data_IF_045547052860
#
_entry.id   IF_045547052860
#
_cell.length_a   1.000
_cell.length_b   1.000
_cell.length_c   1.000
_cell.angle_alpha   90.00
_cell.angle_beta   90.00
_cell.angle_gamma   90.00
#
_symmetry.space_group_name_H-M   'P 1'
#
loop_
_entity.id
_entity.type
_entity.pdbx_description
1 polymer ?
#
# COMPACT_ATOMS: atom_id res chain seq x y z
N UNK A 1 -14.75 73.38 17.07
CA UNK A 1 -15.33 72.36 17.31
C UNK A 1 -14.45 71.21 15.73
N UNK A 2 -13.61 70.47 15.82
CA UNK A 2 -12.98 70.13 14.68
C UNK A 2 -13.30 68.77 14.91
N UNK A 3 -14.18 68.22 13.88
CA UNK A 3 -14.45 66.74 13.60
C UNK A 3 -13.27 65.75 13.03
N UNK A 4 -12.80 64.62 13.41
CA UNK A 4 -12.06 64.31 12.95
C UNK A 4 -13.10 62.51 12.54
N UNK A 5 -12.29 62.72 11.54
CA UNK A 5 -13.28 61.24 10.90
C UNK A 5 -11.98 60.19 10.58
N UNK A 6 -12.35 59.43 11.50
CA UNK A 6 -11.39 58.43 11.23
C UNK A 6 -11.84 57.14 10.42
N UNK A 7 -11.53 57.22 9.23
CA UNK A 7 -11.37 56.04 8.56
C UNK A 7 -11.09 54.81 8.62
N UNK A 8 -11.87 53.91 8.94
CA UNK A 8 -11.63 52.15 8.97
C UNK A 8 -11.31 51.78 7.67
N UNK A 9 -9.55 51.84 7.01
CA UNK A 9 -9.97 50.87 6.03
C UNK A 9 -10.13 49.15 6.62
N UNK A 10 -11.11 48.65 5.99
CA UNK A 10 -11.10 46.72 6.39
C UNK A 10 -10.30 46.37 5.24
N UNK A 11 -8.91 45.71 5.17
CA UNK A 11 -8.34 44.97 4.65
C UNK A 11 -9.30 43.63 4.61
N UNK A 12 -9.91 43.37 3.78
CA UNK A 12 -10.70 42.07 2.96
C UNK A 12 -9.07 41.49 2.79
N UNK A 13 -8.54 40.38 3.28
CA UNK A 13 -7.45 39.41 2.96
C UNK A 13 -8.04 38.21 2.25
N UNK A 14 -7.90 38.27 0.72
CA UNK A 14 -8.78 37.40 0.15
C UNK A 14 -7.33 35.85 0.18
N UNK A 15 -7.93 34.63 1.13
CA UNK A 15 -6.98 34.15 0.89
C UNK A 15 -7.70 33.37 0.04
N UNK A 16 -6.47 32.75 -1.40
CA UNK A 16 -6.90 32.12 -2.29
C UNK A 16 -7.91 30.79 -1.99
N UNK A 17 -8.52 30.37 -2.34
CA UNK A 17 -9.51 28.94 -2.18
C UNK A 17 -8.66 28.08 -3.06
N UNK A 18 -7.74 27.12 -2.69
CA UNK A 18 -6.98 26.40 -3.33
C UNK A 18 -8.48 24.90 -3.33
N UNK A 19 -8.82 25.19 -4.34
CA UNK A 19 -9.53 23.87 -4.53
C UNK A 19 -8.84 22.37 -4.80
N UNK A 20 -9.09 21.20 -3.67
CA UNK A 20 -8.43 20.39 -3.74
C UNK A 20 -8.70 19.71 -5.12
N UNK A 21 -8.30 19.10 -5.73
CA UNK A 21 -7.99 18.39 -7.27
C UNK A 21 -9.35 17.04 -6.69
N UNK A 22 -10.19 16.91 -7.95
CA UNK A 22 -11.01 16.16 -8.23
C UNK A 22 -10.40 14.95 -8.34
N UNK A 23 -10.28 14.16 -7.88
CA UNK A 23 -9.70 12.89 -8.43
C UNK A 23 -10.60 12.08 -9.01
N UNK A 24 -10.48 11.73 -10.13
CA UNK A 24 -11.50 10.78 -10.93
C UNK A 24 -10.95 9.30 -11.15
N UNK A 25 -11.49 8.60 -11.35
CA UNK A 25 -11.23 7.31 -11.61
C UNK A 25 -11.19 7.04 -13.27
N UNK A 26 -10.52 6.41 -13.82
CA UNK A 26 -10.47 5.78 -14.72
C UNK A 26 -11.23 4.64 -15.00
N UNK A 27 -11.38 4.65 -16.64
CA UNK A 27 -12.31 3.20 -16.91
C UNK A 27 -12.05 2.37 -16.33
N UNK A 28 -10.39 1.91 -16.30
CA UNK A 28 -10.59 0.65 -15.56
C UNK A 28 -10.67 0.39 -14.00
N UNK A 29 -11.01 1.34 -13.94
CA UNK A 29 -11.54 1.50 -11.85
C UNK A 29 -13.32 0.97 -11.93
N UNK A 30 -13.96 0.68 -13.33
CA UNK A 30 -15.02 0.69 -13.07
C UNK A 30 -15.31 -0.92 -13.67
N UNK A 31 -16.16 -1.99 -13.73
CA UNK A 31 -16.56 -3.18 -14.08
C UNK A 31 -17.40 -3.17 -15.47
N UNK A 32 -16.39 -3.46 -16.65
CA UNK A 32 -16.68 -3.62 -17.77
C UNK A 32 -17.56 -5.06 -18.54
N UNK A 33 -18.00 -4.81 -19.66
CA UNK A 33 -18.91 -5.91 -19.35
C UNK A 33 -17.44 -6.72 -20.61
N UNK A 34 -18.04 -8.06 -20.78
CA UNK A 34 -17.16 -8.77 -21.52
C UNK A 34 -15.82 -9.09 -20.67
N UNK A 35 -15.45 -8.51 -19.75
CA UNK A 35 -14.63 -8.95 -18.60
C UNK A 35 -14.52 -9.69 -17.97
N UNK A 36 -13.84 -11.05 -17.79
CA UNK A 36 -14.07 -12.16 -16.75
C UNK A 36 -13.91 -11.03 -15.28
N UNK A 37 -14.95 -12.12 -14.13
CA UNK A 37 -14.52 -11.42 -12.47
C UNK A 37 -14.39 -12.23 -12.05
N UNK A 38 -13.07 -12.40 -11.53
CA UNK A 38 -12.27 -13.03 -10.19
C UNK A 38 -13.65 -13.33 -9.04
N UNK A 39 -12.94 -14.37 -8.21
CA UNK A 39 -13.26 -14.76 -7.18
C UNK A 39 -12.98 -13.95 -5.97
N UNK A 40 -13.62 -13.69 -4.60
CA UNK A 40 -12.90 -13.48 -3.56
C UNK A 40 -13.05 -14.04 -2.42
N UNK A 41 -12.23 -14.67 -2.09
CA UNK A 41 -12.95 -15.55 -0.86
C UNK A 41 -12.18 -15.25 0.10
N UNK A 42 -13.03 -15.03 1.25
CA UNK A 42 -12.58 -14.59 2.92
C UNK A 42 -12.28 -15.67 3.80
N UNK A 43 -10.92 -15.66 4.69
CA UNK A 43 -10.96 -16.74 5.43
C UNK A 43 -10.55 -15.86 6.27
N UNK A 44 -9.73 -16.88 8.09
CA UNK A 44 -9.52 -16.48 9.08
C UNK A 44 -8.51 -16.53 9.49
N UNK A 45 -7.08 -16.02 9.70
CA UNK A 45 -5.93 -16.62 10.57
C UNK A 45 -5.91 -16.48 11.52
N UNK A 46 -5.67 -17.55 12.64
CA UNK A 46 -5.66 -17.73 14.29
C UNK A 46 -4.32 -18.49 14.73
N UNK A 47 -3.88 -18.68 13.88
CA UNK A 47 -2.86 -19.47 14.24
C UNK A 47 -1.12 -18.76 14.20
N UNK A 48 -0.91 -18.35 13.88
CA UNK A 48 0.22 -17.39 13.94
C UNK A 48 1.25 -17.79 14.95
N UNK A 49 2.64 -18.11 14.69
CA UNK A 49 3.86 -18.63 15.35
C UNK A 49 4.20 -17.25 15.78
N UNK A 50 4.23 -16.13 14.62
CA UNK A 50 5.42 -14.97 14.19
C UNK A 50 4.55 -13.92 15.29
N UNK A 51 3.52 -14.12 15.56
CA UNK A 51 2.14 -13.12 16.17
C UNK A 51 1.23 -13.99 17.05
N UNK A 52 1.43 -14.38 18.21
CA UNK A 52 0.70 -15.76 19.12
C UNK A 52 -0.67 -14.62 19.83
N UNK A 53 -0.81 -15.71 19.41
CA UNK A 53 -2.91 -15.10 19.61
C UNK A 53 -3.44 -13.91 19.58
N UNK A 54 -3.19 -13.50 17.94
CA UNK A 54 -3.34 -12.82 16.92
C UNK A 54 -4.38 -13.55 16.11
N UNK A 55 -5.55 -13.10 15.83
CA UNK A 55 -6.92 -13.40 15.08
C UNK A 55 -6.74 -12.12 13.83
N UNK A 56 -6.96 -12.56 12.57
CA UNK A 56 -6.95 -11.51 12.04
C UNK A 56 -7.91 -12.43 10.46
N UNK A 57 -8.82 -11.58 10.12
CA UNK A 57 -9.48 -11.39 8.39
C UNK A 57 -8.53 -11.40 7.67
N UNK A 58 -8.49 -12.18 6.21
CA UNK A 58 -7.80 -11.86 5.34
C UNK A 58 -9.16 -12.37 4.04
N UNK A 59 -8.42 -11.92 2.92
CA UNK A 59 -9.43 -12.01 1.53
C UNK A 59 -8.06 -12.60 0.33
N UNK A 60 -8.72 -13.68 0.00
CA UNK A 60 -7.71 -14.27 -1.47
C UNK A 60 -8.84 -13.62 -3.05
N UNK A 61 -8.22 -12.77 -4.02
CA UNK A 61 -8.99 -12.14 -4.56
C UNK A 61 -8.13 -13.71 -5.87
N UNK A 62 -8.74 -14.62 -6.43
CA UNK A 62 -8.61 -15.45 -7.67
C UNK A 62 -8.84 -15.04 -8.83
N UNK A 63 -8.28 -14.12 -9.90
CA UNK A 63 -8.64 -13.75 -11.20
C UNK A 63 -9.36 -15.17 -12.12
N UNK A 64 -10.12 -14.60 -12.88
CA UNK A 64 -10.84 -15.96 -14.07
C UNK A 64 -9.63 -16.78 -14.90
N UNK A 65 -8.82 -16.11 -14.76
CA UNK A 65 -7.47 -16.49 -15.56
C UNK A 65 -6.28 -17.43 -14.80
N UNK A 66 -6.75 -17.31 -13.77
CA UNK A 66 -5.79 -18.41 -13.08
C UNK A 66 -5.59 -19.65 -13.19
N UNK A 67 -4.24 -20.37 -13.34
CA UNK A 67 -3.82 -22.18 -13.72
C UNK A 67 -3.08 -22.21 -12.92
N UNK A 68 -4.00 -23.25 -12.32
CA UNK A 68 -3.49 -24.26 -10.84
C UNK A 68 -1.93 -25.18 -11.58
N UNK A 69 -2.03 -25.37 -12.39
CA UNK A 69 -0.61 -25.90 -13.37
C UNK A 69 0.59 -24.71 -13.32
N UNK A 70 0.45 -23.65 -13.31
CA UNK A 70 1.30 -22.95 -13.63
C UNK A 70 1.43 -21.84 -12.29
N UNK A 71 3.18 -21.77 -12.18
CA UNK A 71 2.88 -21.11 -10.79
C UNK A 71 2.80 -19.27 -11.06
N UNK A 72 1.76 -18.63 -10.17
CA UNK A 72 1.11 -17.40 -10.48
C UNK A 72 1.47 -16.39 -9.72
N UNK A 73 1.29 -15.21 -10.24
CA UNK A 73 2.39 -14.03 -9.42
C UNK A 73 1.41 -13.48 -8.49
N UNK A 74 1.79 -12.90 -7.47
CA UNK A 74 0.94 -12.37 -6.32
C UNK A 74 1.00 -11.17 -5.27
N UNK A 75 0.25 -10.42 -5.32
CA UNK A 75 0.32 -9.21 -4.29
C UNK A 75 -0.33 -9.55 -2.85
N UNK A 76 0.53 -8.66 -2.25
CA UNK A 76 0.03 -8.85 -0.40
C UNK A 76 -0.93 -7.36 -0.38
N UNK A 77 -1.22 -6.91 -0.01
CA UNK A 77 -1.99 -5.86 0.60
C UNK A 77 -2.19 -6.06 1.93
N UNK A 78 -1.55 -5.17 2.68
CA UNK A 78 -1.66 -4.44 4.03
C UNK A 78 -3.09 -3.84 4.60
N UNK A 79 -3.80 -4.17 5.36
CA UNK A 79 -4.77 -3.36 5.71
C UNK A 79 -5.91 -3.74 4.61
N UNK A 80 -6.21 -5.30 4.20
CA UNK A 80 -7.11 -5.91 3.24
C UNK A 80 -8.20 -5.14 2.97
N UNK A 81 -8.64 -4.99 3.84
CA UNK A 81 -10.28 -4.44 4.00
C UNK A 81 -10.44 -3.51 2.90
N UNK A 82 -8.97 -2.41 3.31
CA UNK A 82 -9.42 -1.32 2.22
C UNK A 82 -9.77 -1.34 0.67
N UNK A 83 -8.42 -2.14 0.49
CA UNK A 83 -8.53 -2.68 -1.07
C UNK A 83 -9.66 -3.72 -1.60
N UNK A 84 -9.98 -4.51 -1.22
CA UNK A 84 -11.13 -5.88 -1.67
C UNK A 84 -12.28 -5.20 -1.99
N UNK A 85 -12.96 -3.98 -1.50
CA UNK A 85 -14.49 -3.55 -2.26
C UNK A 85 -14.26 -2.91 -3.60
N UNK A 86 -15.22 -3.80 -4.21
CA UNK A 86 -15.24 -3.02 -5.52
C UNK A 86 -16.04 -1.77 -5.67
N UNK A 87 -16.45 -0.99 -4.73
CA UNK A 87 -16.76 0.30 -4.90
C UNK A 87 -15.44 1.14 -3.63
N UNK A 88 -15.16 0.74 -3.18
CA UNK A 88 -14.16 1.19 -2.61
C UNK A 88 -12.95 2.04 -2.89
N UNK A 89 -12.03 3.00 -1.99
CA UNK A 89 -11.04 3.74 -2.91
C UNK A 89 -10.18 3.09 -3.91
N UNK A 90 -9.44 1.95 -3.95
CA UNK A 90 -8.48 1.57 -4.59
C UNK A 90 -9.23 0.58 -5.76
N UNK A 91 -10.62 -0.10 -5.42
CA UNK A 91 -11.27 -1.22 -6.03
C UNK A 91 -10.13 -2.25 -6.42
N UNK A 92 -9.43 -2.70 -5.94
CA UNK A 92 -8.53 -3.60 -6.68
C UNK A 92 -8.59 -4.73 -7.74
N UNK A 93 -10.20 -5.61 -6.73
CA UNK A 93 -10.33 -6.58 -7.87
C UNK A 93 -10.90 -6.33 -8.98
N UNK A 94 -11.64 -5.07 -9.39
CA UNK A 94 -11.94 -4.57 -10.63
C UNK A 94 -10.96 -4.36 -11.42
N UNK A 95 -9.79 -3.86 -10.81
CA UNK A 95 -8.88 -3.23 -11.61
C UNK A 95 -7.88 -3.85 -11.66
N UNK A 96 -7.62 -5.27 -11.33
CA UNK A 96 -7.17 -6.87 -12.01
C UNK A 96 -8.10 -7.31 -13.00
N UNK A 97 -9.30 -7.36 -12.55
CA UNK A 97 -10.00 -8.27 -13.70
C UNK A 97 -9.69 -7.03 -15.02
N UNK A 98 -9.88 -5.95 -14.82
CA UNK A 98 -9.63 -5.27 -16.42
C UNK A 98 -8.11 -5.19 -16.76
N UNK A 99 -7.04 -5.20 -16.24
CA UNK A 99 -5.75 -5.17 -16.56
C UNK A 99 -5.42 -6.45 -17.22
N UNK A 100 -5.51 -7.16 -16.31
CA UNK A 100 -5.50 -9.02 -16.35
C UNK A 100 -6.13 -9.38 -18.05
N UNK A 101 -7.20 -8.85 -18.50
CA UNK A 101 -8.42 -8.92 -19.50
C UNK A 101 -7.48 -8.59 -20.57
N UNK A 102 -6.77 -6.92 -20.27
CA UNK A 102 -6.26 -6.23 -21.33
C UNK A 102 -4.74 -6.85 -21.45
N UNK A 103 -4.23 -7.76 -20.73
CA UNK A 103 -2.84 -8.32 -20.57
C UNK A 103 -1.87 -7.08 -20.96
N UNK A 104 -2.15 -5.78 -20.07
CA UNK A 104 -1.49 -4.96 -19.28
C UNK A 104 -0.74 -5.95 -17.92
N UNK A 105 -1.02 -6.61 -17.15
CA UNK A 105 -0.35 -6.93 -16.29
C UNK A 105 -0.34 -8.34 -16.24
N UNK A 106 0.22 -9.15 -15.67
CA UNK A 106 0.28 -10.48 -15.30
C UNK A 106 -0.92 -11.14 -14.94
N UNK A 107 -1.45 -12.50 -14.80
CA UNK A 107 -1.90 -12.99 -14.05
C UNK A 107 -2.10 -13.25 -12.31
N UNK A 108 -2.81 -12.14 -11.56
CA UNK A 108 -2.22 -12.10 -10.49
C UNK A 108 -3.48 -12.22 -9.04
N UNK A 109 -2.87 -12.93 -8.11
CA UNK A 109 -3.62 -13.49 -7.08
C UNK A 109 -3.36 -12.05 -6.17
N UNK A 110 -4.06 -11.64 -5.58
CA UNK A 110 -4.62 -10.43 -4.87
C UNK A 110 -4.90 -11.55 -3.25
N UNK A 111 -4.07 -10.83 -2.20
CA UNK A 111 -3.86 -11.44 -1.31
C UNK A 111 -3.84 -10.07 -0.09
N UNK A 112 -5.00 -9.78 0.85
CA UNK A 112 -5.67 -9.20 1.19
C UNK A 112 -5.83 -8.62 2.80
N UNK A 113 -4.91 -8.62 3.39
CA UNK A 113 -4.52 -9.17 4.74
C UNK A 113 -4.40 -7.99 6.11
N UNK A 114 -5.31 -8.31 7.07
CA UNK A 114 -5.56 -7.08 8.07
C UNK A 114 -4.74 -7.61 9.04
N UNK A 115 -4.22 -6.46 9.58
CA UNK A 115 -3.53 -6.59 11.30
C UNK A 115 -4.17 -7.40 12.10
N UNK A 116 -2.97 -7.84 12.83
CA UNK A 116 -3.60 -9.18 13.89
C UNK A 116 -4.52 -8.01 14.84
N UNK A 117 -5.61 -8.85 15.16
CA UNK A 117 -5.81 -8.25 16.56
C UNK A 117 -6.09 -9.77 17.76
N UNK A 118 -5.57 -9.08 19.31
CA UNK A 118 -5.72 -10.26 20.25
C UNK A 118 -7.20 -10.02 20.60
N UNK A 119 -8.25 -10.88 20.78
CA UNK A 119 -8.79 -11.09 21.46
C UNK A 119 -8.85 -10.30 23.00
N UNK A 120 -10.15 -9.60 23.47
CA UNK A 120 -9.91 -9.56 25.41
C UNK A 120 -10.39 -10.95 25.49
N UNK A 121 -10.00 -11.52 26.89
CA UNK A 121 -10.31 -12.25 27.55
C UNK A 121 -11.20 -12.00 28.48
N UNK A 122 -11.70 -10.71 28.78
CA UNK A 122 -12.69 -10.09 29.51
C UNK A 122 -14.29 -10.03 28.81
N UNK A 123 -15.16 -10.98 29.30
CA UNK A 123 -16.32 -10.32 28.45
C UNK A 123 -16.57 -8.95 28.02
N UNK A 124 -17.34 -8.88 26.75
CA UNK A 124 -17.54 -7.78 26.46
C UNK A 124 -16.44 -6.59 26.33
N UNK A 125 -14.91 -6.97 26.66
CA UNK A 125 -13.57 -6.53 26.74
C UNK A 125 -13.63 -5.88 25.18
N UNK A 126 -12.87 -4.85 24.64
CA UNK A 126 -12.04 -4.05 23.40
C UNK A 126 -11.01 -5.37 23.43
N UNK A 127 -10.90 -5.59 21.80
CA UNK A 127 -9.44 -6.21 21.99
C UNK A 127 -8.05 -5.46 21.68
N UNK A 128 -7.23 -5.90 21.83
CA UNK A 128 -6.00 -5.45 21.53
C UNK A 128 -5.57 -5.18 19.98
N UNK A 129 -5.74 -4.23 19.08
CA UNK A 129 -5.32 -3.77 17.38
C UNK A 129 -3.69 -4.19 18.05
N UNK A 130 -3.05 -4.80 16.95
CA UNK A 130 -1.55 -4.61 16.79
C UNK A 130 -1.04 -4.38 15.59
N UNK A 131 -1.58 -3.55 14.89
CA UNK A 131 -1.84 -2.85 13.94
C UNK A 131 -0.05 -2.06 13.59
N UNK A 132 0.14 -0.93 14.60
CA UNK A 132 1.44 -0.75 14.64
C UNK A 132 2.19 -0.93 15.36
N UNK A 133 2.00 -2.22 16.21
CA UNK A 133 3.34 -3.13 16.12
C UNK A 133 4.12 -3.89 14.74
N UNK A 134 2.95 -4.75 14.47
CA UNK A 134 3.10 -5.56 12.80
C UNK A 134 3.26 -4.62 12.17
N UNK A 135 2.91 -3.37 11.32
CA UNK A 135 2.86 -2.55 10.44
C UNK A 135 4.64 -1.52 10.75
N UNK A 136 4.74 -0.62 11.90
CA UNK A 136 5.51 0.23 11.65
C UNK A 136 6.73 -0.31 12.32
N UNK A 137 7.03 -1.42 12.75
CA UNK A 137 8.12 -2.02 13.56
C UNK A 137 9.17 -2.47 12.40
N UNK A 138 10.49 -1.84 12.62
CA UNK A 138 11.62 -2.13 11.18
C UNK A 138 12.16 -2.99 11.97
N UNK A 139 11.79 -4.04 11.60
CA UNK A 139 12.27 -5.55 11.50
C UNK A 139 11.74 -6.55 10.11
N UNK A 140 12.53 -7.83 10.21
CA UNK A 140 12.49 -8.61 9.63
C UNK A 140 10.83 -9.54 10.35
N UNK A 141 10.40 -9.23 11.09
CA UNK A 141 9.54 -9.76 12.40
C UNK A 141 8.17 -10.26 11.07
N UNK A 142 7.63 -9.06 10.69
CA UNK A 142 6.33 -8.95 9.53
C UNK A 142 6.65 -9.80 8.16
N UNK A 143 7.87 -9.72 7.34
CA UNK A 143 7.98 -10.80 6.25
C UNK A 143 8.45 -11.96 6.54
N UNK A 144 8.34 -12.02 8.17
CA UNK A 144 8.70 -13.76 8.38
C UNK A 144 7.05 -13.84 8.64
N UNK A 145 6.09 -13.31 8.98
CA UNK A 145 4.73 -13.68 9.24
C UNK A 145 4.05 -14.17 7.92
N UNK A 146 4.02 -13.60 6.71
CA UNK A 146 4.26 -13.31 5.67
C UNK A 146 4.80 -15.04 5.18
N UNK A 147 5.94 -15.16 5.46
CA UNK A 147 6.55 -16.28 4.63
C UNK A 147 6.30 -17.53 5.06
N UNK A 148 6.13 -17.35 6.82
CA UNK A 148 6.10 -19.10 7.47
C UNK A 148 4.91 -19.00 7.95
N UNK A 149 3.98 -17.95 7.97
CA UNK A 149 2.46 -18.42 8.66
C UNK A 149 1.68 -18.41 7.33
N UNK A 150 1.43 -17.05 6.73
CA UNK A 150 0.69 -16.91 5.63
C UNK A 150 0.51 -16.90 4.38
N UNK A 151 1.71 -16.75 3.90
CA UNK A 151 1.82 -17.69 2.55
C UNK A 151 2.11 -19.18 2.36
N UNK A 152 2.19 -20.01 3.27
CA UNK A 152 2.06 -21.68 3.42
C UNK A 152 0.53 -21.88 3.59
N UNK A 153 -0.35 -21.41 4.36
CA UNK A 153 -1.55 -21.13 4.07
C UNK A 153 -2.29 -21.10 2.92
N UNK A 154 -1.85 -20.47 2.32
CA UNK A 154 -2.55 -19.82 1.02
C UNK A 154 -2.18 -20.47 -0.40
N UNK A 155 -0.59 -21.14 0.02
CA UNK A 155 -0.07 -22.34 -0.93
C UNK A 155 -0.84 -23.73 -0.98
N UNK A 156 -1.52 -23.60 0.05
CA UNK A 156 -2.56 -24.90 -0.05
C UNK A 156 -3.34 -25.02 -0.95
N UNK A 157 -4.00 -24.11 -1.61
CA UNK A 157 -5.03 -24.15 -2.27
C UNK A 157 -4.50 -23.45 -3.51
N UNK A 158 -3.29 -22.63 -3.39
CA UNK A 158 -2.92 -21.71 -4.99
C UNK A 158 -1.36 -22.08 -5.37
N UNK A 159 -1.27 -22.23 -6.40
CA UNK A 159 -0.11 -22.42 -7.00
C UNK A 159 0.63 -21.03 -7.24
N UNK A 160 1.38 -20.34 -6.06
CA UNK A 160 2.03 -19.50 -5.34
C UNK A 160 3.50 -19.34 -6.34
N UNK A 161 3.98 -18.18 -7.28
CA UNK A 161 5.23 -18.46 -7.76
C UNK A 161 6.51 -17.79 -6.44
N UNK A 162 7.71 -18.69 -6.79
CA UNK A 162 8.68 -18.56 -5.76
C UNK A 162 9.72 -17.25 -5.98
N UNK A 163 9.65 -16.83 -7.49
CA UNK A 163 9.85 -15.99 -8.25
C UNK A 163 9.99 -14.74 -7.80
N UNK A 164 10.95 -14.19 -7.03
CA UNK A 164 10.73 -12.52 -6.23
C UNK A 164 10.46 -11.39 -6.95
N UNK A 165 10.37 -11.58 -8.44
CA UNK A 165 10.00 -10.70 -9.46
C UNK A 165 8.20 -11.00 -9.63
N UNK A 166 8.30 -11.83 -9.42
CA UNK A 166 6.87 -12.29 -9.41
C UNK A 166 5.86 -11.91 -8.43
N UNK A 167 6.65 -11.27 -7.26
CA UNK A 167 5.92 -11.01 -6.01
C UNK A 167 5.62 -9.84 -5.81
N UNK A 168 4.63 -9.27 -4.94
CA UNK A 168 4.65 -7.51 -4.74
C UNK A 168 3.75 -7.26 -3.62
N UNK A 169 4.11 -5.92 -3.02
CA UNK A 169 3.50 -5.69 -1.79
C UNK A 169 2.56 -4.11 -1.82
N UNK A 170 2.08 -3.91 -0.94
CA UNK A 170 0.76 -2.83 -1.28
C UNK A 170 0.41 -2.59 -0.17
N UNK A 171 0.51 -1.24 0.45
CA UNK A 171 -0.25 -0.41 1.67
C UNK A 171 -0.55 0.79 1.84
N UNK A 172 -1.30 1.23 2.80
CA UNK A 172 -1.50 2.95 2.65
C UNK A 172 -0.83 2.64 4.24
N UNK A 173 -0.71 4.26 4.27
CA UNK A 173 0.13 4.87 5.88
C UNK A 173 1.03 4.08 6.60
N UNK A 174 0.60 3.47 7.32
CA UNK A 174 1.58 2.39 8.14
C UNK A 174 1.43 0.74 7.36
N UNK A 175 0.61 0.53 6.73
CA UNK A 175 0.73 -0.43 5.49
C UNK A 175 1.74 -0.10 4.51
N UNK A 176 1.90 1.42 4.06
CA UNK A 176 2.55 1.46 3.09
C UNK A 176 3.88 1.16 3.32
N UNK A 177 4.73 1.65 4.68
CA UNK A 177 6.23 1.43 5.11
C UNK A 177 6.15 0.20 5.58
N UNK A 178 5.34 -0.62 5.92
CA UNK A 178 5.32 -2.24 6.31
C UNK A 178 5.58 -3.12 4.61
N UNK A 179 4.72 -2.58 4.02
CA UNK A 179 5.24 -3.02 2.10
C UNK A 179 6.75 -2.98 2.20
N UNK A 180 7.11 -1.64 2.46
CA UNK A 180 8.49 -1.13 2.16
C UNK A 180 9.44 -1.93 3.18
N UNK A 181 9.10 -2.27 4.43
CA UNK A 181 10.03 -3.24 5.46
C UNK A 181 9.84 -4.71 5.14
N UNK A 182 9.11 -5.42 4.44
CA UNK A 182 9.26 -6.35 4.28
C UNK A 182 9.66 -6.86 2.72
N UNK A 183 9.97 -5.87 1.55
CA UNK A 183 10.94 -5.90 0.31
C UNK A 183 12.27 -5.44 0.81
N UNK A 184 12.24 -4.75 2.15
CA UNK A 184 14.14 -4.25 2.69
C UNK A 184 14.49 -4.94 3.25
N UNK A 185 14.00 -5.85 4.32
CA UNK A 185 14.20 -7.21 4.88
C UNK A 185 14.61 -8.38 4.05
N UNK A 186 13.30 -8.62 3.03
CA UNK A 186 13.50 -9.59 2.49
C UNK A 186 13.32 -9.72 1.22
N UNK A 187 14.35 -9.21 -0.16
CA UNK A 187 14.77 -8.56 -1.54
C UNK A 187 14.63 -9.70 -1.94
N UNK A 188 14.66 -11.09 -1.48
CA UNK A 188 15.33 -12.16 -1.90
C UNK A 188 13.89 -12.99 -2.26
N UNK A 189 13.10 -12.33 -1.23
CA UNK A 189 11.22 -12.63 -1.54
C UNK A 189 10.66 -11.72 -2.31
N UNK A 190 10.73 -10.39 -1.90
CA UNK A 190 9.90 -9.28 -2.72
C UNK A 190 10.85 -8.24 -3.42
N UNK A 191 10.33 -7.84 -4.12
CA UNK A 191 10.99 -6.82 -5.02
C UNK A 191 10.13 -5.65 -5.78
N UNK A 192 8.72 -5.90 -5.64
CA UNK A 192 8.10 -4.53 -6.26
C UNK A 192 6.90 -3.96 -4.70
N UNK A 193 7.02 -3.08 -4.97
CA UNK A 193 6.36 -2.14 -3.41
C UNK A 193 5.49 -1.04 -4.06
N UNK A 194 4.24 -0.99 -3.95
CA UNK A 194 3.14 0.40 -3.99
C UNK A 194 3.41 0.74 -2.35
N UNK A 195 3.36 2.26 -2.09
CA UNK A 195 3.37 3.09 -0.89
C UNK A 195 2.30 4.29 -1.11
N UNK A 196 1.04 4.18 -0.82
CA UNK A 196 0.46 5.56 -0.79
C UNK A 196 0.57 5.95 0.75
N UNK A 197 0.72 7.04 0.86
CA UNK A 197 1.07 8.35 2.25
C UNK A 197 1.41 7.35 2.87
N UNK A 198 2.77 6.86 2.78
CA UNK A 198 3.53 5.95 3.37
C UNK A 198 4.13 6.60 4.85
N UNK A 199 4.07 5.95 5.83
CA UNK A 199 4.27 7.00 7.50
C UNK A 199 5.98 6.32 7.50
N UNK A 200 6.63 6.88 6.62
CA UNK A 200 8.04 6.98 6.83
C UNK A 200 8.27 8.17 7.91
N UNK A 201 7.78 8.42 9.05
CA UNK A 201 7.77 9.26 10.20
C UNK A 201 7.97 8.58 11.41
N UNK A 202 8.09 9.33 12.48
CA UNK A 202 8.50 8.64 13.80
C UNK A 202 7.43 7.94 14.44
N UNK A 203 6.78 7.13 13.55
CA UNK A 203 6.11 6.28 14.42
C UNK A 203 6.72 4.95 15.33
N UNK A 204 7.10 4.63 14.83
CA UNK A 204 8.07 3.57 15.12
C UNK A 204 9.72 3.34 14.76
N UNK A 205 10.21 4.85 14.17
CA UNK A 205 11.47 4.80 13.83
C UNK A 205 11.49 4.84 12.15
N UNK A 206 10.06 5.10 11.53
CA UNK A 206 10.52 5.00 9.86
C UNK A 206 11.18 6.29 9.12
N UNK A 207 11.11 7.18 9.98
CA UNK A 207 11.95 8.05 9.65
C UNK A 207 13.49 8.12 9.40
N UNK A 208 14.05 6.72 10.01
CA UNK A 208 15.11 6.23 9.60
C UNK A 208 15.64 5.91 8.02
N UNK A 209 14.33 5.70 7.30
CA UNK A 209 14.87 4.93 5.97
C UNK A 209 15.97 5.62 5.14
N UNK A 210 15.27 6.90 4.89
CA UNK A 210 16.44 7.96 3.89
C UNK A 210 17.58 7.76 4.09
N UNK A 211 18.40 7.56 5.69
CA UNK A 211 19.38 7.88 5.65
C UNK A 211 19.99 6.52 5.56
N UNK A 212 19.12 4.80 5.84
CA UNK A 212 19.21 3.33 5.97
C UNK A 212 20.15 3.47 4.33
N UNK A 213 18.90 3.76 3.72
CA UNK A 213 18.82 3.72 2.09
C UNK A 213 20.42 4.13 1.21
N UNK A 214 20.75 5.43 1.86
CA UNK A 214 21.76 6.19 1.29
C UNK A 214 22.94 5.21 1.74
N UNK A 215 23.16 4.84 2.62
CA UNK A 215 24.49 4.18 3.61
C UNK A 215 24.08 2.35 3.27
N UNK A 216 23.58 2.39 2.58
CA UNK A 216 23.19 0.69 2.56
C UNK A 216 23.22 0.04 0.98
N UNK A 217 24.02 -0.70 0.32
CA UNK A 217 24.22 -1.58 -0.76
C UNK A 217 22.68 -1.09 -1.56
N UNK A 218 22.54 -0.84 -2.93
CA UNK A 218 21.51 -1.00 -3.51
C UNK A 218 20.81 -2.65 -3.35
N UNK A 219 19.68 -2.66 -2.81
CA UNK A 219 18.66 -3.96 -2.83
C UNK A 219 17.70 -3.64 -4.27
N UNK A 220 17.71 -4.80 -4.83
CA UNK A 220 16.88 -4.87 -6.03
C UNK A 220 15.34 -5.10 -5.62
N UNK A 221 15.12 -3.53 -5.57
CA UNK A 221 13.80 -3.33 -5.64
C UNK A 221 12.84 -2.00 -6.35
N UNK A 222 12.04 -2.73 -6.98
CA UNK A 222 11.43 -1.44 -7.79
C UNK A 222 10.18 -0.66 -6.64
N UNK A 223 9.74 0.19 -6.36
CA UNK A 223 9.35 0.60 -5.53
C UNK A 223 8.20 2.40 -6.38
N UNK A 224 7.06 1.78 -6.03
CA UNK A 224 6.30 3.33 -6.46
C UNK A 224 5.78 3.40 -4.94
N UNK A 225 6.18 5.04 -4.93
CA UNK A 225 5.59 5.96 -3.68
C UNK A 225 4.53 7.02 -4.10
N UNK A 226 3.63 7.18 -3.55
CA UNK A 226 2.10 8.14 -3.83
C UNK A 226 2.15 9.30 -2.61
N UNK A 227 1.95 10.48 -2.61
CA UNK A 227 1.99 11.51 -1.10
C UNK A 227 0.91 12.44 -1.63
N UNK A 228 0.70 12.98 -0.74
CA UNK A 228 -0.26 14.24 -0.66
C UNK A 228 0.22 15.54 -0.28
N UNK A 229 -0.03 17.03 -1.09
CA UNK A 229 0.57 17.63 0.18
C UNK A 229 -0.07 18.50 1.91
N UNK A 230 -1.14 18.36 1.30
CA UNK A 230 -2.02 18.17 2.51
C UNK A 230 -1.95 16.77 3.46
N UNK A 231 -1.35 16.13 3.23
CA UNK A 231 -1.73 15.27 4.33
C UNK A 231 -0.49 15.05 5.71
N UNK A 232 -0.56 14.43 6.81
CA UNK A 232 -0.36 14.15 8.06
C UNK A 232 0.75 15.52 8.60
N UNK A 233 0.43 16.34 9.05
CA UNK A 233 1.82 17.33 10.18
C UNK A 233 1.25 17.06 11.43
N UNK A 234 1.74 16.20 12.42
CA UNK A 234 1.72 15.72 13.42
C UNK A 234 3.03 15.47 14.59
N UNK A 235 2.56 14.71 16.12
CA UNK A 235 4.07 14.44 16.87
C UNK A 235 4.33 13.55 16.45
N UNK A 236 4.32 12.56 15.40
CA UNK A 236 5.05 11.97 14.58
C UNK A 236 6.11 11.95 13.35
N UNK A 237 5.23 13.63 12.97
CA UNK A 237 6.45 14.05 11.82
C UNK A 237 5.33 14.45 10.71
N UNK A 238 6.08 15.16 9.52
CA UNK A 238 5.27 15.55 8.41
C UNK A 238 5.21 14.52 7.42
N UNK A 239 3.87 13.95 6.92
CA UNK A 239 4.08 12.92 6.04
C UNK A 239 4.58 14.03 4.34
N UNK A 240 3.72 14.73 4.21
CA UNK A 240 4.48 15.06 2.66
C UNK A 240 6.35 15.09 2.83
N UNK A 241 6.60 15.87 3.35
CA UNK A 241 8.37 15.74 3.93
C UNK A 241 9.12 14.49 4.01
N UNK A 242 8.61 13.58 4.49
CA UNK A 242 9.13 12.21 4.80
C UNK A 242 9.06 11.75 3.85
N UNK A 243 8.31 11.60 2.91
CA UNK A 243 8.04 11.02 1.58
C UNK A 243 8.89 11.57 0.29
N UNK A 244 8.82 12.89 0.64
CA UNK A 244 10.13 13.28 -0.05
C UNK A 244 11.54 13.33 0.11
N UNK A 245 12.01 12.91 1.16
CA UNK A 245 12.99 12.06 1.67
C UNK A 245 13.10 11.00 1.29
N UNK A 246 11.90 10.18 1.35
CA UNK A 246 12.58 8.79 0.66
C UNK A 246 12.88 8.85 -0.74
N UNK A 247 11.67 9.12 -1.29
CA UNK A 247 12.23 9.52 -2.98
C UNK A 247 13.62 10.13 -3.23
N UNK A 248 14.14 10.92 -2.08
CA UNK A 248 15.21 11.59 -3.08
C UNK A 248 16.77 11.17 -2.29
N UNK A 249 16.15 10.31 -1.32
CA UNK A 249 17.03 9.04 -0.66
C UNK A 249 17.35 8.13 -2.57
N UNK A 250 15.95 7.14 -2.33
CA UNK A 250 15.85 6.25 -3.80
C UNK A 250 16.70 6.81 -4.76
N UNK A 251 16.30 8.28 -5.64
CA UNK A 251 17.27 9.30 -5.85
C UNK A 251 18.91 8.70 -6.15
N UNK A 252 19.17 9.31 -5.23
CA UNK A 252 20.46 9.06 -4.73
C UNK A 252 21.09 8.06 -5.09
N UNK A 253 20.44 6.72 -4.39
CA UNK A 253 20.60 5.31 -4.14
C UNK A 253 20.75 4.80 -5.91
N UNK A 254 20.04 5.54 -6.91
CA UNK A 254 19.94 5.00 -7.91
C UNK A 254 18.95 3.59 -7.95
N UNK A 255 17.96 3.63 -6.94
CA UNK A 255 16.48 2.76 -7.33
C UNK A 255 15.67 3.06 -8.00
N UNK A 256 15.03 1.83 -8.85
CA UNK A 256 13.92 1.86 -10.31
C UNK A 256 12.72 2.50 -9.22
N UNK A 257 12.30 3.83 -9.17
CA UNK A 257 11.36 4.15 -8.65
C UNK A 257 10.96 5.22 -9.26
N UNK A 258 9.43 5.61 -8.71
CA UNK A 258 8.01 6.47 -9.15
C UNK A 258 7.57 7.33 -8.14
N UNK A 259 7.97 8.37 -7.94
CA UNK A 259 6.95 9.58 -6.98
C UNK A 259 6.35 10.28 -7.49
N UNK A 260 5.28 10.06 -7.25
CA UNK A 260 3.85 11.08 -7.51
C UNK A 260 3.10 11.64 -6.15
N UNK A 261 2.90 13.05 -6.27
CA UNK A 261 3.04 14.09 -5.34
C UNK A 261 1.24 14.29 -6.06
N UNK A 262 0.64 14.70 -5.21
CA UNK A 262 -0.79 15.30 -5.48
C UNK A 262 -0.94 16.26 -4.24
N UNK A 263 -2.08 17.14 -4.65
CA UNK A 263 -2.70 17.48 -3.61
C UNK A 263 -3.63 17.20 -2.36
N UNK A 264 -3.49 16.00 -2.46
CA UNK A 264 -4.52 15.09 -1.51
C UNK A 264 -4.28 15.01 0.13
N UNK A 265 -4.45 14.94 1.39
CA UNK A 265 -4.55 14.86 2.18
C UNK A 265 -4.83 12.75 2.86
N UNK A 266 -4.17 12.76 3.99
CA UNK A 266 -4.51 11.42 4.10
C UNK A 266 -5.64 10.57 4.18
N UNK A 267 -5.78 10.03 3.00
CA UNK A 267 -6.75 9.08 2.44
C UNK A 267 -6.44 8.41 0.98
N UNK A 268 -7.13 7.36 0.93
CA UNK A 268 -7.06 6.23 -0.15
C UNK A 268 -7.62 7.17 -1.80
N UNK A 269 -7.78 8.55 -1.67
CA UNK A 269 -8.76 9.08 -2.81
C UNK A 269 -7.65 9.04 -3.97
N UNK A 270 -6.77 9.36 -4.12
CA UNK A 270 -5.68 9.98 -5.04
C UNK A 270 -4.92 8.81 -5.85
N UNK A 271 -4.41 8.03 -4.32
CA UNK A 271 -3.74 6.79 -4.47
C UNK A 271 -4.95 5.90 -5.52
N UNK A 272 -5.81 5.72 -4.97
CA UNK A 272 -7.10 4.59 -5.66
C UNK A 272 -7.17 4.67 -7.09
N UNK A 273 -7.28 6.53 -7.35
CA UNK A 273 -7.83 6.98 -9.09
C UNK A 273 -6.51 6.39 -10.07
N UNK A 274 -5.10 6.70 -9.20
CA UNK A 274 -3.86 6.43 -10.39
C UNK A 274 -3.78 4.55 -10.41
N UNK A 275 -4.05 3.88 -8.92
CA UNK A 275 -4.14 2.57 -9.09
C UNK A 275 -3.61 1.66 -10.22
N UNK A 276 -4.33 1.72 -11.41
CA UNK A 276 -3.97 1.29 -12.95
C UNK A 276 -2.94 1.94 -13.09
N UNK A 277 -2.27 2.90 -13.21
CA UNK A 277 -1.04 2.96 -13.38
C UNK A 277 0.10 2.54 -12.96
N UNK A 278 -0.75 2.67 -11.20
CA UNK A 278 0.76 2.08 -10.28
C UNK A 278 0.88 0.42 -10.97
N UNK A 279 -0.28 -0.19 -11.11
CA UNK A 279 -0.03 -1.56 -11.52
C UNK A 279 0.89 -1.92 -12.98
N UNK A 280 0.40 -0.97 -13.61
CA UNK A 280 1.03 -0.89 -15.28
C UNK A 280 3.11 -0.56 -15.21
N UNK A 281 2.65 0.47 -14.14
CA UNK A 281 4.47 0.66 -13.81
C UNK A 281 4.96 -0.04 -13.16
N UNK A 282 4.61 -1.08 -12.04
CA UNK A 282 5.50 -1.76 -11.53
C UNK A 282 5.37 -3.09 -11.73
N UNK A 283 4.49 -3.71 -12.84
CA UNK A 283 4.70 -4.69 -13.58
C UNK A 283 5.15 -4.80 -15.28
N UNK A 284 5.65 -3.47 -15.44
CA UNK A 284 6.07 -3.41 -16.99
C UNK A 284 7.01 -3.84 -17.47
N UNK A 285 7.97 -4.69 -17.13
CA UNK A 285 8.95 -5.64 -17.55
C UNK A 285 8.74 -6.86 -16.80
N UNK A 286 7.66 -7.35 -16.53
CA UNK A 286 7.58 -8.98 -16.27
C UNK A 286 7.48 -9.67 -17.10
N UNK A 287 6.55 -10.25 -17.94
CA UNK A 287 6.64 -10.73 -19.19
C UNK A 287 7.77 -10.22 -20.00
N UNK A 288 8.78 -9.44 -20.09
CA UNK A 288 9.90 -9.55 -21.22
C UNK A 288 10.87 -9.96 -20.66
N UNK A 289 11.13 -10.35 -19.17
CA UNK A 289 12.09 -10.91 -18.51
C UNK A 289 12.10 -12.25 -18.55
N UNK A 290 10.95 -13.10 -19.07
CA UNK A 290 10.53 -14.52 -18.92
C UNK A 290 10.84 -15.02 -20.72
#
# INVERSE_FOLDING_TARGET
MKILVTSFFILCTFLPFVALSDYKYTEDSFPKDGVPKGKIIKKVFAKSKIYPGTVRDYWIYVPDQYNSEKPTCFMVFQDGNWYQAAKGHTRAPVVFDNLIHQKEIPVIIGIFVNPGVIPSKKEGGKPRKNRSLEYDTLNDQYSRFLLEDLLPEVEKDYNLTKDPEGRSLCGISSGGICAWTVAWERPDQFRKVISYIGSFTNIRGGHAYPAMIRKTEKKPIRVFLQEGENDLDNLHGNWPLANRQMAAALKFTGYDYKFVMGDGAHNGKHGGTIFPDMLRWIWRDYEKAK
#
